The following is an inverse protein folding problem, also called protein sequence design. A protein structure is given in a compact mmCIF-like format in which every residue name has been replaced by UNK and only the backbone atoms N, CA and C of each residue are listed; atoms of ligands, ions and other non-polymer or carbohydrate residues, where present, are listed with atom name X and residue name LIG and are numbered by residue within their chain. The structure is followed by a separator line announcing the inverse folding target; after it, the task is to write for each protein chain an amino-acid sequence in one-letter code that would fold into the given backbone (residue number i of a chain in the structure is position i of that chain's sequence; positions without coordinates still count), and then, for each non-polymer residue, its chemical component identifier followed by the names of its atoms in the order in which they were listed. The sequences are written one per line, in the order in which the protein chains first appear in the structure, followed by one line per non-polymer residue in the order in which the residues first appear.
data_IF_705822855234
#
_entry.id   IF_705822855234
#
_cell.length_a   1.000
_cell.length_b   1.000
_cell.length_c   1.000
_cell.angle_alpha   90.00
_cell.angle_beta   90.00
_cell.angle_gamma   90.00
#
_symmetry.space_group_name_H-M   'P 1'
#
loop_
_entity.id
_entity.type
_entity.pdbx_description
1 polymer ?
#
# COMPACT_ATOMS: atom_id res chain seq x y z
N UNK A 1 -15.16 -0.62 -3.19
CA UNK A 1 -14.21 0.17 -2.49
C UNK A 1 -14.28 1.32 -3.13
N UNK A 2 -13.36 2.47 -2.14
CA UNK A 2 -13.84 3.85 -2.32
C UNK A 2 -13.68 4.30 -3.63
N UNK A 3 -12.54 3.86 -4.74
CA UNK A 3 -12.38 4.30 -6.03
C UNK A 3 -13.98 3.80 -7.03
N UNK A 4 -14.02 2.89 -6.25
CA UNK A 4 -15.39 2.65 -7.20
C UNK A 4 -16.69 3.52 -6.93
N UNK A 5 -16.76 3.69 -5.60
CA UNK A 5 -17.42 5.11 -4.99
C UNK A 5 -17.80 5.90 -5.70
N UNK A 6 -16.21 6.50 -6.00
CA UNK A 6 -16.20 7.66 -6.35
C UNK A 6 -16.77 7.89 -7.59
N UNK A 7 -16.05 6.65 -8.27
CA UNK A 7 -16.41 6.81 -9.93
C UNK A 7 -18.37 6.67 -10.02
N UNK A 8 -18.72 6.79 -9.37
CA UNK A 8 -20.21 6.59 -10.01
C UNK A 8 -20.81 7.90 -10.00
N UNK A 9 -21.26 8.34 -11.34
CA UNK A 9 -21.44 9.71 -11.47
C UNK A 9 -22.90 9.98 -11.21
N UNK A 10 -23.85 8.92 -11.01
CA UNK A 10 -25.04 8.88 -10.66
C UNK A 10 -25.39 9.61 -9.63
N UNK A 11 -24.44 9.88 -8.42
CA UNK A 11 -24.27 9.54 -7.11
C UNK A 11 -23.87 11.28 -6.80
N UNK A 12 -24.69 12.39 -5.90
CA UNK A 12 -24.69 13.58 -5.73
C UNK A 12 -23.34 13.51 -4.60
N UNK A 13 -22.62 14.18 -4.64
CA UNK A 13 -21.47 14.59 -3.33
C UNK A 13 -22.23 14.05 -1.90
N UNK A 14 -23.41 14.12 -1.47
CA UNK A 14 -23.23 14.38 0.15
C UNK A 14 -23.76 12.43 0.02
N UNK A 15 -24.20 12.18 -0.78
CA UNK A 15 -24.50 10.21 -1.25
C UNK A 15 -22.81 10.22 -1.16
N UNK A 16 -22.27 10.33 -1.93
CA UNK A 16 -20.79 9.96 -1.96
C UNK A 16 -20.21 9.92 -0.21
N UNK A 17 -20.38 10.69 0.34
CA UNK A 17 -20.03 11.23 1.42
C UNK A 17 -20.38 10.05 2.62
N UNK A 18 -21.97 9.99 2.13
CA UNK A 18 -22.36 9.01 3.13
C UNK A 18 -22.02 7.79 2.74
N UNK A 19 -22.12 7.45 1.89
CA UNK A 19 -21.80 6.01 1.38
C UNK A 19 -20.15 5.77 1.76
N UNK A 20 -19.15 6.62 1.55
CA UNK A 20 -18.18 6.57 2.08
C UNK A 20 -17.92 6.53 3.86
N UNK A 21 -18.75 7.19 4.87
CA UNK A 21 -18.25 6.67 5.90
C UNK A 21 -18.94 5.48 6.19
N UNK A 22 -19.78 5.17 5.92
CA UNK A 22 -20.38 3.46 5.56
C UNK A 22 -19.40 2.76 5.57
N UNK A 23 -18.25 2.63 4.36
CA UNK A 23 -17.17 1.94 3.84
C UNK A 23 -16.04 2.08 5.22
N UNK A 24 -15.66 3.39 5.39
CA UNK A 24 -14.81 3.16 6.20
C UNK A 24 -15.01 2.99 7.80
N UNK A 25 -16.45 2.75 8.07
CA UNK A 25 -17.16 2.25 9.20
C UNK A 25 -17.02 0.50 9.56
N UNK A 26 -17.36 0.01 8.31
CA UNK A 26 -17.15 -1.48 7.36
C UNK A 26 -15.33 -1.41 7.51
N UNK A 27 -14.72 -1.16 7.06
CA UNK A 27 -13.29 -1.34 7.11
C UNK A 27 -12.56 -1.44 8.25
N UNK A 28 -12.50 -0.16 9.19
CA UNK A 28 -12.70 -0.55 10.97
C UNK A 28 -13.22 -1.72 11.55
N UNK A 29 -14.48 -2.55 11.47
CA UNK A 29 -14.71 -3.28 11.86
C UNK A 29 -14.01 -4.65 11.25
N UNK A 30 -14.35 -4.65 9.99
CA UNK A 30 -13.45 -5.90 9.69
C UNK A 30 -12.02 -5.88 10.11
N UNK A 31 -11.56 -4.95 10.07
CA UNK A 31 -10.11 -4.87 10.49
C UNK A 31 -9.61 -5.46 11.99
N UNK A 32 -10.45 -5.08 12.92
CA UNK A 32 -10.89 -5.10 14.16
C UNK A 32 -10.84 -6.80 14.48
N UNK A 33 -11.95 -7.35 13.89
CA UNK A 33 -12.11 -8.67 14.21
C UNK A 33 -11.84 -9.85 13.60
N UNK A 34 -10.98 -9.21 11.85
CA UNK A 34 -10.41 -10.31 11.25
C UNK A 34 -9.08 -10.05 10.96
N UNK A 35 -8.25 -8.70 11.00
CA UNK A 35 -7.18 -8.61 10.88
C UNK A 35 -6.65 -8.10 11.92
N UNK A 36 -6.93 -8.07 12.45
CA UNK A 36 -6.10 -7.58 14.11
C UNK A 36 -5.78 -8.83 14.65
N UNK A 37 -6.37 -9.61 14.88
CA UNK A 37 -6.10 -10.91 15.59
C UNK A 37 -5.38 -11.70 15.12
N UNK A 38 -4.94 -11.77 13.52
CA UNK A 38 -3.71 -12.25 12.93
C UNK A 38 -2.69 -11.76 12.84
N UNK A 39 -2.25 -10.44 13.43
CA UNK A 39 -1.29 -9.77 13.45
C UNK A 39 0.10 -9.62 14.97
N UNK A 40 0.86 -10.03 14.60
CA UNK A 40 1.38 -10.68 15.72
C UNK A 40 1.89 -9.61 16.53
N UNK A 41 2.04 -7.95 16.23
CA UNK A 41 2.07 -6.94 16.52
C UNK A 41 0.63 -5.92 17.18
N UNK A 42 1.48 -5.18 18.06
CA UNK A 42 0.15 -4.04 18.31
C UNK A 42 -0.03 -3.02 17.81
N UNK A 43 0.42 -3.17 16.36
CA UNK A 43 0.24 -1.44 15.86
C UNK A 43 -0.74 -1.48 15.10
N UNK A 44 -0.95 -0.40 14.73
CA UNK A 44 -2.29 0.63 13.89
C UNK A 44 -3.55 0.91 15.23
N UNK A 45 -3.30 0.71 16.46
CA UNK A 45 -4.55 1.26 17.34
C UNK A 45 -5.30 2.37 16.94
N UNK A 46 -4.51 3.36 16.35
CA UNK A 46 -5.35 4.75 15.88
C UNK A 46 -6.37 4.04 14.36
N UNK A 47 -6.19 3.16 13.57
CA UNK A 47 -7.24 2.70 12.40
C UNK A 47 -8.14 2.57 12.94
N UNK A 48 -8.58 1.75 14.49
CA UNK A 48 -9.98 1.80 14.96
C UNK A 48 -10.32 2.83 16.12
N UNK A 49 -9.39 3.64 16.06
CA UNK A 49 -9.73 4.65 17.64
C UNK A 49 -10.41 6.42 16.62
N UNK A 50 -9.64 6.59 15.53
CA UNK A 50 -9.80 7.98 14.88
C UNK A 50 -10.25 7.73 13.79
N UNK A 51 -11.36 9.01 13.38
CA UNK A 51 -12.19 9.01 12.21
C UNK A 51 -11.05 8.68 11.34
N UNK A 52 -11.58 8.00 10.32
CA UNK A 52 -10.75 7.63 9.03
C UNK A 52 -10.78 9.03 8.04
N UNK A 53 -9.94 9.41 7.96
CA UNK A 53 -9.88 10.65 6.50
C UNK A 53 -9.17 10.15 5.03
N UNK A 54 -9.37 11.22 3.98
CA UNK A 54 -8.56 10.78 2.57
C UNK A 54 -7.10 11.18 2.90
N UNK A 55 -6.58 12.13 3.50
CA UNK A 55 -5.38 12.26 3.77
C UNK A 55 -4.61 11.29 4.39
N UNK A 56 -4.85 11.08 5.25
CA UNK A 56 -4.20 10.00 6.02
C UNK A 56 -4.56 8.20 5.76
N UNK A 57 -5.51 8.06 4.69
CA UNK A 57 -5.66 6.85 3.60
C UNK A 57 -4.34 7.17 2.92
N UNK A 58 -3.94 8.41 2.29
CA UNK A 58 -3.45 8.65 0.80
C UNK A 58 -1.79 8.37 1.26
N UNK A 59 -1.52 9.07 3.08
CA UNK A 59 -0.35 8.62 3.64
C UNK A 59 0.12 7.61 3.54
N UNK A 60 -0.92 6.30 4.01
CA UNK A 60 -0.57 5.28 4.57
C UNK A 60 -0.96 4.32 3.20
N UNK A 61 -1.55 4.62 2.23
CA UNK A 61 -1.07 3.72 0.45
C UNK A 61 0.23 4.00 0.00
N UNK A 62 0.35 5.11 -0.03
CA UNK A 62 2.00 5.43 -0.08
C UNK A 62 3.17 5.08 0.37
N UNK A 63 2.82 4.69 1.52
CA UNK A 63 4.04 3.96 2.74
C UNK A 63 4.11 2.32 2.78
N UNK A 64 2.62 1.86 2.48
CA UNK A 64 2.50 0.52 2.01
C UNK A 64 2.29 0.00 1.20
N UNK A 65 2.64 0.92 -0.13
CA UNK A 65 2.49 0.43 -1.52
C UNK A 65 3.50 -0.30 -2.27
N UNK A 66 2.97 -1.30 -3.03
CA UNK A 66 4.14 -2.22 -3.33
C UNK A 66 5.06 -2.87 -2.32
N UNK A 67 5.04 -3.35 -1.46
CA UNK A 67 5.58 -3.82 -0.69
C UNK A 67 6.31 -5.47 -1.09
N UNK A 68 5.26 -5.99 -1.67
CA UNK A 68 5.13 -6.86 -2.57
C UNK A 68 6.44 -6.93 -3.53
N UNK A 69 6.95 -6.15 -4.05
CA UNK A 69 8.09 -5.59 -4.81
C UNK A 69 9.47 -5.77 -4.32
N UNK A 70 9.46 -5.25 -2.65
CA UNK A 70 10.80 -5.35 -2.24
C UNK A 70 11.04 -6.94 -1.82
N UNK A 71 9.86 -7.28 -1.47
CA UNK A 71 10.22 -9.12 -0.58
C UNK A 71 10.58 -9.53 -1.81
N UNK A 72 9.76 -9.43 -3.58
CA UNK A 72 10.23 -9.95 -4.01
C UNK A 72 12.15 -9.92 -4.54
N UNK A 73 12.69 -8.79 -4.45
CA UNK A 73 13.76 -7.90 -4.60
C UNK A 73 14.33 -8.94 -3.90
N UNK A 74 13.89 -9.13 -2.32
CA UNK A 74 14.38 -9.60 -1.12
C UNK A 74 15.04 -11.28 -1.09
N UNK A 75 14.09 -11.57 -1.91
CA UNK A 75 14.47 -13.19 -2.36
C UNK A 75 14.80 -13.43 -2.90
N UNK A 76 14.64 -12.73 -4.28
CA UNK A 76 15.54 -13.05 -5.54
C UNK A 76 17.26 -12.37 -5.19
N UNK A 77 16.93 -11.96 -4.35
CA UNK A 77 18.85 -11.95 -3.60
C UNK A 77 19.18 -13.19 -2.42
N UNK A 78 18.30 -13.76 -2.64
CA UNK A 78 18.84 -15.09 -1.67
C UNK A 78 18.69 -14.89 -0.63
N UNK A 79 17.84 -13.59 0.10
CA UNK A 79 17.26 -13.51 1.59
C UNK A 79 18.38 -12.27 2.08
N UNK A 80 19.39 -12.58 1.48
CA UNK A 80 20.34 -11.11 1.88
C UNK A 80 19.97 -10.09 1.99
N UNK A 81 19.54 -9.55 3.27
CA UNK A 81 19.06 -8.01 3.48
C UNK A 81 19.78 -6.75 2.95
N UNK A 82 21.26 -7.09 3.45
CA UNK A 82 22.12 -5.75 2.71
C UNK A 82 22.16 -5.33 1.56
N UNK A 83 22.26 -6.96 1.02
CA UNK A 83 22.62 -6.57 -0.48
C UNK A 83 21.08 -6.18 -0.92
N UNK A 84 19.82 -6.80 -0.71
CA UNK A 84 18.78 -6.10 -1.10
C UNK A 84 18.26 -4.96 -0.85
N UNK A 85 18.73 -4.26 0.44
CA UNK A 85 18.62 -2.73 0.36
C UNK A 85 19.48 -1.98 -0.57
N UNK A 86 20.51 -2.24 -0.22
CA UNK A 86 21.51 -1.71 -1.53
C UNK A 86 21.22 -1.41 -2.95
N UNK A 87 20.86 -2.48 -3.60
CA UNK A 87 20.03 -2.94 -4.75
C UNK A 87 18.93 -1.84 -4.59
N UNK A 88 18.13 -1.76 -4.20
CA UNK A 88 16.85 -0.76 -4.12
C UNK A 88 17.25 0.22 -4.35
N UNK A 89 18.38 0.80 -2.94
CA UNK A 89 18.38 2.51 -2.97
C UNK A 89 19.60 2.69 -4.47
N UNK A 90 20.20 1.88 -4.86
CA UNK A 90 20.90 1.84 -6.12
C UNK A 90 20.23 2.51 -7.17
N UNK A 91 19.11 1.61 -7.76
CA UNK A 91 18.01 1.37 -8.65
C UNK A 91 16.78 2.74 -8.68
N UNK A 92 16.30 2.77 -6.82
CA UNK A 92 15.86 4.27 -6.87
C UNK A 92 16.51 5.58 -7.17
N UNK A 93 17.95 5.84 -6.81
CA UNK A 93 18.59 6.67 -6.92
C UNK A 93 18.59 6.76 -8.58
N UNK A 94 19.41 5.75 -10.00
CA UNK A 94 19.69 5.41 -10.93
C UNK A 94 17.90 6.37 -11.29
N UNK A 95 17.22 6.13 -11.50
CA UNK A 95 15.86 6.94 -11.66
C UNK A 95 14.70 7.55 -10.77
N UNK A 96 15.14 8.70 -10.43
CA UNK A 96 14.35 9.81 -9.61
C UNK A 96 13.20 9.87 -9.96
N UNK A 97 13.09 9.92 -11.41
CA UNK A 97 11.56 10.30 -11.99
C UNK A 97 10.80 9.36 -11.93
N UNK A 98 10.68 7.93 -11.92
CA UNK A 98 10.21 6.46 -11.72
C UNK A 98 11.22 5.42 -10.80
N UNK A 99 11.36 5.66 -9.95
CA UNK A 99 11.92 4.53 -8.70
C UNK A 99 11.30 3.62 -8.84
N UNK A 100 9.94 3.32 -8.61
CA UNK A 100 9.52 1.89 -8.48
C UNK A 100 9.89 1.70 -10.04
N UNK A 101 9.64 1.68 -11.46
CA UNK A 101 10.01 1.50 -12.19
C UNK A 101 11.62 0.80 -12.19
N UNK A 102 12.50 1.27 -11.67
CA UNK A 102 13.52 0.99 -11.54
C UNK A 102 14.14 -0.50 -10.61
N UNK A 103 12.91 -0.37 -9.62
CA UNK A 103 13.26 -1.28 -8.49
C UNK A 103 12.75 -2.24 -9.11
N UNK A 104 11.35 -2.41 -10.02
CA UNK A 104 10.58 -3.39 -10.55
C UNK A 104 11.94 -3.95 -11.81
N UNK A 105 12.76 -3.44 -12.65
CA UNK A 105 13.53 -3.86 -13.12
C UNK A 105 14.70 -4.92 -12.70
N UNK A 106 14.61 -4.83 -11.15
CA UNK A 106 15.52 -5.68 -10.62
C UNK A 106 15.28 -7.31 -10.90
N UNK A 107 13.89 -7.41 -10.80
CA UNK A 107 13.15 -8.73 -10.76
C UNK A 107 12.60 -9.05 -12.20
N UNK A 108 12.69 -7.76 -12.64
CA UNK A 108 12.02 -8.64 -14.35
C UNK A 108 12.81 -9.80 -14.92
N UNK A 109 12.49 -10.54 -15.50
CA UNK A 109 12.85 -11.48 -16.08
C UNK A 109 13.67 -10.70 -17.49
N UNK A 110 14.65 -11.28 -17.20
CA UNK A 110 15.74 -10.56 -18.37
C UNK A 110 15.39 -10.09 -19.91
N UNK A 111 14.99 -9.43 -20.68
CA UNK A 111 15.15 -9.19 -21.98
C UNK A 111 17.09 -9.53 -21.96
N UNK A 112 17.05 -10.86 -22.43
CA UNK A 112 18.51 -11.07 -23.17
C UNK A 112 18.56 -10.91 -24.68
N UNK A 113 19.53 -9.32 -24.72
CA UNK A 113 20.09 -9.57 -26.47
C UNK A 113 21.41 -8.79 -26.16
#
# INVERSE_FOLDING_TARGET
DLKALYAREELSTEDKLRERERLFADAQRRFAEEVRPRLRVDTFPSFTRDPLNNATLISRHIYYDRLGLFEEVYRSRGGDFIRAMNDIVAAARGNKDDPYAAVQALVAPGGGG
#
